data_IF_870657975234
#
_entry.id   IF_870657975234
#
_cell.length_a   1.000
_cell.length_b   1.000
_cell.length_c   1.000
_cell.angle_alpha   90.00
_cell.angle_beta   90.00
_cell.angle_gamma   90.00
#
_symmetry.space_group_name_H-M   'P 1'
#
loop_
_entity.id
_entity.type
_entity.pdbx_description
1 polymer ?
#
# COMPACT_ATOMS: atom_id res chain seq x y z
N UNK A 1 -11.24 21.63 -5.85
CA UNK A 1 -9.98 21.46 -5.41
C UNK A 1 -9.70 20.25 -6.84
N UNK A 2 -8.90 20.96 -7.85
CA UNK A 2 -8.35 20.39 -8.74
C UNK A 2 -7.52 19.52 -7.68
N UNK A 3 -7.91 17.55 -8.10
CA UNK A 3 -6.93 16.34 -7.98
C UNK A 3 -5.37 17.13 -8.13
N UNK A 4 -4.55 17.10 -7.51
CA UNK A 4 -3.15 16.89 -7.58
C UNK A 4 -3.17 15.28 -7.83
N UNK A 5 -2.80 15.23 -9.61
CA UNK A 5 -2.74 13.86 -10.13
C UNK A 5 -1.65 13.36 -9.45
N UNK A 6 -1.86 12.38 -8.53
CA UNK A 6 -0.60 11.25 -7.71
C UNK A 6 0.43 11.18 -9.03
N UNK A 7 1.65 11.50 -8.90
CA UNK A 7 3.13 11.24 -9.53
C UNK A 7 2.84 10.20 -10.27
N UNK A 8 2.33 9.41 -11.25
CA UNK A 8 2.46 8.19 -11.71
C UNK A 8 3.20 7.31 -11.32
N UNK A 9 4.34 7.39 -10.65
CA UNK A 9 4.81 5.85 -10.25
C UNK A 9 3.85 5.70 -8.40
N UNK A 10 3.80 6.82 -7.68
CA UNK A 10 2.95 6.56 -6.76
C UNK A 10 1.37 6.25 -6.55
N UNK A 11 1.15 6.40 -8.40
CA UNK A 11 -0.77 6.24 -8.68
C UNK A 11 -0.37 4.35 -8.97
N UNK A 12 1.10 3.82 -9.59
CA UNK A 12 1.11 2.70 -9.58
C UNK A 12 1.20 2.15 -8.40
N UNK A 13 2.07 2.27 -7.39
CA UNK A 13 2.10 1.66 -6.08
C UNK A 13 1.00 1.47 -5.73
N UNK A 14 -0.18 2.61 -5.31
CA UNK A 14 -1.52 2.77 -4.71
C UNK A 14 -2.06 1.84 -5.71
N UNK A 15 -2.37 1.31 -7.04
CA UNK A 15 -2.99 0.44 -7.73
C UNK A 15 -2.66 -0.90 -7.02
N UNK A 16 -1.61 -1.16 -7.25
CA UNK A 16 -1.26 -2.66 -6.84
C UNK A 16 -1.39 -2.81 -5.06
N UNK A 17 -1.28 -1.92 -4.48
CA UNK A 17 -1.95 -1.95 -2.80
C UNK A 17 -3.63 -2.37 -2.86
N UNK A 18 -4.01 -1.44 -3.89
CA UNK A 18 -5.33 -1.61 -4.21
C UNK A 18 -6.17 -3.25 -3.87
N UNK A 19 -5.08 -3.45 -5.61
CA UNK A 19 -5.43 -4.63 -6.32
C UNK A 19 -5.32 -5.79 -4.92
N UNK A 20 -3.91 -5.81 -4.57
CA UNK A 20 -3.26 -6.66 -3.70
C UNK A 20 -5.09 -7.04 -2.63
N UNK A 21 -5.23 -6.12 -1.96
CA UNK A 21 -6.32 -5.64 -0.38
C UNK A 21 -7.55 -5.94 -1.41
N UNK A 22 -7.82 -5.74 -2.46
CA UNK A 22 -9.13 -6.31 -3.17
C UNK A 22 -9.07 -8.02 -3.55
N UNK A 23 -7.87 -8.39 -3.99
CA UNK A 23 -8.12 -9.96 -3.83
C UNK A 23 -9.06 -10.75 -3.27
N UNK A 24 -8.40 -10.27 -2.14
CA UNK A 24 -8.76 -11.07 -0.93
C UNK A 24 -7.92 -12.25 -0.77
N UNK A 25 -6.93 -12.45 -1.55
CA UNK A 25 -6.00 -13.50 -1.16
C UNK A 25 -4.88 -12.93 0.35
N UNK A 26 -4.77 -11.85 0.43
CA UNK A 26 -3.77 -11.75 1.31
C UNK A 26 -4.51 -10.42 2.46
N UNK A 27 -3.47 -10.59 4.06
CA UNK A 27 -3.69 -9.77 5.25
C UNK A 27 -4.30 -8.22 4.26
N UNK A 28 -4.98 -7.10 4.96
CA UNK A 28 -5.43 -6.21 4.55
C UNK A 28 -4.50 -5.30 5.79
N UNK A 29 -3.18 -6.02 5.87
CA UNK A 29 -2.48 -5.22 6.86
C UNK A 29 -1.33 -5.66 6.03
N UNK A 30 -0.68 -4.60 4.90
CA UNK A 30 0.80 -4.88 4.61
C UNK A 30 1.66 -4.54 5.16
N UNK A 31 3.05 -5.14 5.12
CA UNK A 31 4.55 -4.69 6.07
C UNK A 31 5.22 -3.95 5.10
N UNK A 32 5.38 -2.92 5.49
CA UNK A 32 6.97 -2.09 4.75
C UNK A 32 8.42 -2.47 5.22
N UNK A 33 9.26 -3.05 4.50
CA UNK A 33 10.70 -3.12 5.26
C UNK A 33 11.15 -2.39 4.54
N UNK A 34 12.48 -1.53 4.70
CA UNK A 34 13.48 -1.28 4.07
C UNK A 34 14.31 -2.18 3.39
N UNK A 35 14.49 -1.49 2.29
CA UNK A 35 15.42 -2.64 1.16
C UNK A 35 14.47 -3.97 0.78
N UNK A 36 13.29 -4.00 1.16
CA UNK A 36 12.39 -5.07 1.03
C UNK A 36 11.61 -4.55 0.08
N UNK A 37 11.06 -3.62 0.44
CA UNK A 37 9.60 -2.54 -0.43
C UNK A 37 8.50 -3.13 0.64
N UNK A 38 7.26 -3.09 0.12
CA UNK A 38 5.54 -3.49 0.45
C UNK A 38 5.54 -4.88 0.17
N UNK A 39 5.17 -5.67 1.68
CA UNK A 39 4.98 -6.86 1.35
C UNK A 39 3.63 -7.48 2.18
N UNK A 40 3.03 -8.03 1.41
CA UNK A 40 1.19 -8.94 2.07
C UNK A 40 1.21 -10.36 2.70
N UNK A 41 1.05 -10.44 3.51
CA UNK A 41 0.86 -12.18 3.91
C UNK A 41 -0.42 -12.91 3.15
N UNK A 42 -0.33 -14.08 2.97
CA UNK A 42 -1.20 -14.57 2.89
C UNK A 42 -2.27 -15.35 3.47
N UNK A 43 -4.06 -14.83 3.30
CA UNK A 43 -4.70 -15.18 3.91
C UNK A 43 -5.08 -16.81 4.12
N UNK A 44 -4.46 -17.76 3.03
CA UNK A 44 -4.57 -19.39 3.02
C UNK A 44 -3.32 -19.92 3.25
N UNK A 45 -2.81 -19.40 4.07
CA UNK A 45 -1.56 -19.46 4.70
C UNK A 45 -0.52 -19.78 4.17
N UNK A 46 0.69 -19.29 3.58
CA UNK A 46 2.16 -19.11 2.63
C UNK A 46 3.33 -18.06 3.53
N UNK A 47 3.80 -17.97 2.55
CA UNK A 47 4.97 -16.42 2.56
C UNK A 47 4.32 -15.30 2.61
N UNK A 48 4.92 -14.46 2.67
CA UNK A 48 4.72 -13.13 2.25
C UNK A 48 5.39 -12.75 1.22
N UNK A 49 4.26 -12.33 0.46
CA UNK A 49 4.40 -11.79 -0.46
C UNK A 49 4.43 -10.84 -1.26
N UNK A 50 5.76 -9.72 -2.03
CA UNK A 50 5.84 -8.34 -2.57
C UNK A 50 5.46 -8.11 -2.98
N UNK A 51 4.23 -6.85 -2.67
CA UNK A 51 3.24 -6.39 -3.33
C UNK A 51 3.83 -5.02 -4.23
N UNK A 52 4.70 -4.23 -3.78
CA UNK A 52 6.24 -3.44 -4.23
C UNK A 52 7.02 -3.56 -3.86
N UNK A 53 8.32 -3.61 -4.46
CA UNK A 53 9.48 -3.79 -4.78
C UNK A 53 10.32 -2.74 -4.31
N UNK A 54 9.83 -1.28 -4.92
CA UNK A 54 10.43 -0.51 -5.42
C UNK A 54 9.90 0.64 -4.54
N UNK A 55 8.46 1.06 -3.70
CA UNK A 55 7.92 1.49 -2.95
C UNK A 55 9.08 1.74 -1.75
N UNK A 56 9.00 3.55 -1.34
CA UNK A 56 9.70 4.08 -0.31
C UNK A 56 9.01 4.20 0.84
N UNK A 57 9.73 4.90 1.80
CA UNK A 57 9.08 5.60 2.74
C UNK A 57 8.56 7.02 2.45
N UNK A 58 9.14 7.39 1.66
CA UNK A 58 8.53 8.96 1.26
C UNK A 58 7.55 8.61 0.41
N UNK A 59 7.12 7.91 -0.50
CA UNK A 59 6.04 7.51 -0.90
C UNK A 59 4.75 7.02 -0.03
N UNK A 60 5.04 5.93 0.67
CA UNK A 60 3.89 6.01 1.72
C UNK A 60 3.61 6.81 2.39
N UNK A 61 4.70 8.20 2.92
CA UNK A 61 3.98 9.42 3.99
C UNK A 61 3.17 10.13 2.55
N UNK A 62 3.29 9.72 1.62
CA UNK A 62 2.75 10.74 0.37
C UNK A 62 1.20 10.49 0.01
N UNK A 63 1.41 9.41 0.00
CA UNK A 63 0.26 8.27 -0.10
C UNK A 63 -0.41 8.36 1.26
N UNK A 64 0.26 8.55 2.45
CA UNK A 64 -0.65 8.64 3.48
C UNK A 64 -1.25 10.11 4.01
N UNK A 65 -0.24 11.19 3.57
CA UNK A 65 -0.72 12.49 3.61
C UNK A 65 -2.26 12.87 2.77
N UNK A 66 -2.48 12.22 1.64
CA UNK A 66 -3.31 12.13 0.54
C UNK A 66 -4.79 11.79 1.45
N UNK A 67 -4.37 10.38 2.25
CA UNK A 67 -5.85 10.08 3.08
C UNK A 67 -5.86 8.40 2.17
N UNK A 68 -5.11 8.00 1.12
CA UNK A 68 -5.04 6.82 0.62
C UNK A 68 -4.73 5.32 1.37
N UNK A 69 -3.53 5.79 1.88
CA UNK A 69 -3.40 4.86 2.91
C UNK A 69 -3.39 4.94 4.46
N UNK A 70 -3.40 4.37 5.79
CA UNK A 70 -3.26 4.33 7.20
C UNK A 70 -1.84 3.54 7.25
N UNK A 71 -1.09 4.54 7.84
CA UNK A 71 0.19 4.08 8.38
C UNK A 71 -0.01 3.69 9.85
N UNK A 72 0.92 2.48 9.99
CA UNK A 72 0.82 1.91 11.66
C UNK A 72 2.58 1.85 11.94
N UNK A 73 3.32 2.62 12.52
CA UNK A 73 4.63 2.48 12.68
C UNK A 73 5.19 1.82 14.25
N UNK A 74 4.88 1.09 14.82
CA UNK A 74 4.82 0.87 15.89
C UNK A 74 7.12 0.89 16.56
N UNK A 75 7.47 0.13 15.09
CA UNK A 75 9.17 0.45 15.55
C UNK A 75 9.19 0.10 13.69
N UNK A 76 10.58 -0.73 13.30
CA UNK A 76 11.59 -0.52 12.02
C UNK A 76 10.22 -0.87 11.11
N UNK A 77 9.16 -1.70 11.47
CA UNK A 77 7.97 -2.41 10.42
C UNK A 77 6.80 -1.63 10.20
N UNK A 78 6.74 -0.78 8.86
CA UNK A 78 5.65 -0.26 8.82
C UNK A 78 4.47 -1.09 8.41
N UNK A 79 3.33 -0.58 8.93
CA UNK A 79 1.77 -1.64 8.37
C UNK A 79 1.37 -0.68 7.75
N UNK A 80 1.01 -0.94 6.71
CA UNK A 80 0.18 -0.28 5.64
C UNK A 80 -1.12 -0.99 5.09
N UNK A 81 -2.49 -0.14 5.42
CA UNK A 81 -4.03 -0.59 4.91
C UNK A 81 -4.36 0.58 3.65
N UNK A 82 -5.04 -0.12 2.75
CA UNK A 82 -5.87 0.97 2.15
C UNK A 82 -6.95 1.59 2.43
N UNK A 83 -6.92 2.60 2.65
CA UNK A 83 -8.75 3.90 2.58
C UNK A 83 -9.53 3.04 1.81
N UNK A 84 -10.61 2.89 2.57
CA UNK A 84 -11.67 2.96 1.54
C UNK A 84 -11.83 4.12 0.72
N UNK A 85 -11.32 5.70 0.58
CA UNK A 85 -10.95 6.17 -0.25
C UNK A 85 -10.15 5.81 -1.67
N UNK A 86 -8.78 5.60 -1.26
CA UNK A 86 -7.89 4.66 -2.62
C UNK A 86 -8.90 3.81 -2.92
N UNK A 87 -9.50 2.42 -2.15
CA UNK A 87 -10.31 1.25 -2.43
C UNK A 87 -11.82 2.05 -3.69
N UNK A 88 -11.81 3.48 -3.43
CA UNK A 88 -13.14 3.70 -4.88
C UNK A 88 -12.38 4.60 -5.80
N UNK A 89 -11.29 4.91 -5.47
CA UNK A 89 -10.59 5.93 -6.48
C UNK A 89 -10.20 5.81 -7.39
N UNK A 90 -8.74 4.84 -7.13
CA UNK A 90 -8.43 3.98 -7.96
C UNK A 90 -8.01 2.45 -8.01
N UNK A 91 -9.34 1.94 -8.07
CA UNK A 91 -9.91 0.39 -8.07
C UNK A 91 -10.08 -0.49 -9.75
N UNK A 92 -10.39 1.17 -10.58
CA UNK A 92 -10.46 0.76 -12.01
C UNK A 92 -9.22 -0.14 -12.52
#
# INVERSE_FOLDING_TARGET
MPFESLESELAAHLTQICEAQMSGQFDPRMVFQPGQGLSAKSRTGGDDHVISADIDRNDLRALATHDYISLATPRAHWFVTATAKALTEYAD
#
